data_IF_612317626593
#
_entry.id   IF_612317626593
#
_cell.length_a   1.000
_cell.length_b   1.000
_cell.length_c   1.000
_cell.angle_alpha   90.00
_cell.angle_beta   90.00
_cell.angle_gamma   90.00
#
_symmetry.space_group_name_H-M   'P 1'
#
loop_
_entity.id
_entity.type
_entity.pdbx_description
1 polymer ?
#
# COMPACT_ATOMS: atom_id res chain seq x y z
N UNK A 1 12.49 -11.56 26.66
CA UNK A 1 13.42 -11.29 25.93
C UNK A 1 13.61 -12.90 25.44
N UNK A 2 14.42 -13.98 25.80
CA UNK A 2 14.69 -15.33 25.00
C UNK A 2 13.37 -16.09 24.81
N UNK A 3 12.31 -15.87 25.76
CA UNK A 3 11.10 -16.77 25.38
C UNK A 3 10.08 -15.79 24.58
N UNK A 4 10.27 -14.45 24.12
CA UNK A 4 9.86 -13.59 23.34
C UNK A 4 10.26 -13.94 22.22
N UNK A 5 11.97 -13.79 21.73
CA UNK A 5 12.60 -14.59 20.59
C UNK A 5 12.19 -16.03 20.10
N UNK A 6 12.11 -16.90 20.83
CA UNK A 6 11.62 -18.51 20.36
C UNK A 6 10.01 -18.46 20.30
N UNK A 7 9.31 -17.63 20.77
CA UNK A 7 7.92 -17.50 20.06
C UNK A 7 7.46 -16.89 18.58
N UNK A 8 8.35 -15.97 18.59
CA UNK A 8 8.28 -15.03 17.31
C UNK A 8 8.82 -15.95 16.10
N UNK A 9 9.69 -16.57 16.75
CA UNK A 9 10.75 -17.62 15.59
C UNK A 9 9.68 -18.57 15.25
N UNK A 10 8.98 -19.40 16.16
CA UNK A 10 7.87 -20.06 16.12
C UNK A 10 7.04 -19.78 15.55
N UNK A 11 6.14 -18.88 15.75
CA UNK A 11 5.24 -18.21 14.57
C UNK A 11 5.31 -17.54 13.11
N UNK A 12 6.73 -17.18 13.27
CA UNK A 12 7.27 -16.85 11.63
C UNK A 12 7.47 -17.40 11.16
N UNK A 13 8.50 -18.74 11.45
CA UNK A 13 8.24 -20.34 10.79
C UNK A 13 7.17 -20.78 10.47
N UNK A 14 5.92 -20.58 11.45
CA UNK A 14 5.09 -21.42 10.96
C UNK A 14 4.32 -20.66 9.83
N UNK A 15 4.18 -19.27 10.03
CA UNK A 15 3.76 -18.57 8.99
C UNK A 15 3.88 -18.86 7.35
N UNK A 16 5.65 -19.04 7.46
CA UNK A 16 6.90 -18.77 6.26
C UNK A 16 6.44 -19.77 5.25
N UNK A 17 6.02 -21.15 6.75
CA UNK A 17 5.87 -22.40 5.81
C UNK A 17 4.54 -22.39 5.30
N UNK A 18 3.59 -22.05 5.43
CA UNK A 18 1.87 -22.13 5.09
C UNK A 18 2.29 -21.21 3.79
N UNK A 19 2.89 -20.09 3.77
CA UNK A 19 3.12 -19.11 2.80
C UNK A 19 3.50 -20.15 1.66
N UNK A 20 4.84 -20.97 2.07
CA UNK A 20 5.45 -21.59 1.21
C UNK A 20 4.95 -22.58 0.27
N UNK A 21 3.75 -23.29 1.15
CA UNK A 21 2.47 -24.50 0.61
C UNK A 21 1.88 -23.67 -0.33
N UNK A 22 1.68 -22.35 -0.31
CA UNK A 22 0.27 -21.72 -0.87
C UNK A 22 1.21 -21.06 -2.23
N UNK A 23 2.39 -20.96 -2.35
CA UNK A 23 3.20 -20.66 -3.24
C UNK A 23 3.55 -21.77 -3.98
N UNK A 24 4.24 -22.93 -3.76
CA UNK A 24 4.51 -24.20 -4.07
C UNK A 24 2.90 -25.07 -5.03
N UNK A 25 1.36 -24.59 -4.52
CA UNK A 25 0.32 -24.93 -5.38
C UNK A 25 0.25 -24.10 -6.04
N UNK A 26 0.10 -22.64 -6.12
CA UNK A 26 0.92 -21.98 -6.75
C UNK A 26 1.29 -21.92 -8.40
N UNK A 27 2.40 -22.24 -7.77
CA UNK A 27 3.46 -22.62 -8.94
C UNK A 27 2.86 -23.80 -9.72
N UNK A 28 2.45 -24.96 -9.05
CA UNK A 28 2.19 -25.80 -9.88
C UNK A 28 0.82 -25.96 -10.93
N UNK A 29 0.36 -25.14 -10.38
CA UNK A 29 -0.96 -23.85 -11.12
C UNK A 29 -0.28 -23.28 -12.34
N UNK A 30 0.72 -23.25 -12.76
CA UNK A 30 1.28 -22.44 -13.56
C UNK A 30 1.97 -21.06 -13.19
N UNK A 31 1.41 -20.38 -11.90
CA UNK A 31 1.76 -19.00 -11.52
C UNK A 31 3.29 -18.82 -10.99
N UNK A 32 4.10 -18.67 -11.61
CA UNK A 32 5.39 -18.62 -11.15
C UNK A 32 5.79 -17.04 -9.93
N UNK A 33 6.45 -17.27 -9.39
CA UNK A 33 7.31 -16.31 -7.97
C UNK A 33 7.29 -14.77 -8.74
N UNK A 34 7.80 -14.83 -10.24
CA UNK A 34 7.98 -13.59 -10.69
C UNK A 34 6.90 -13.15 -11.19
N UNK A 35 5.77 -13.43 -11.80
CA UNK A 35 4.90 -13.48 -12.46
C UNK A 35 3.38 -12.82 -11.23
N UNK A 36 3.99 -12.95 -10.21
CA UNK A 36 2.72 -12.82 -9.17
C UNK A 36 3.85 -11.60 -8.51
N UNK A 37 4.80 -11.33 -8.72
CA UNK A 37 5.72 -10.31 -8.21
C UNK A 37 5.69 -9.29 -9.56
N UNK A 38 5.23 -9.63 -10.63
CA UNK A 38 5.00 -8.10 -11.47
C UNK A 38 3.72 -7.97 -11.52
N UNK A 39 3.01 -8.56 -11.40
CA UNK A 39 1.23 -8.41 -10.65
C UNK A 39 1.21 -7.41 -10.00
N UNK A 40 1.87 -7.83 -8.89
CA UNK A 40 1.95 -7.48 -7.10
C UNK A 40 2.45 -5.47 -7.84
N UNK A 41 3.57 -5.52 -8.70
CA UNK A 41 4.16 -4.19 -9.09
C UNK A 41 2.97 -3.42 -9.86
N UNK A 42 2.31 -4.10 -11.22
CA UNK A 42 1.21 -3.48 -11.44
C UNK A 42 0.17 -2.83 -10.78
N UNK A 43 -0.31 -3.25 -9.36
CA UNK A 43 -1.29 -3.26 -8.65
C UNK A 43 -0.99 -1.94 -7.73
N UNK A 44 0.34 -2.27 -7.22
CA UNK A 44 1.20 -1.11 -6.73
C UNK A 44 1.11 0.29 -7.42
N UNK A 45 1.61 0.07 -8.59
CA UNK A 45 1.38 1.19 -9.52
C UNK A 45 0.19 2.04 -9.98
N UNK A 46 -0.82 0.74 -10.50
CA UNK A 46 -2.36 1.59 -10.29
C UNK A 46 -2.54 2.09 -8.96
N UNK A 47 -2.35 1.86 -7.83
CA UNK A 47 -2.97 2.10 -6.54
C UNK A 47 -2.37 3.83 -5.99
N UNK A 48 -0.57 3.75 -6.65
CA UNK A 48 -0.23 4.51 -5.75
C UNK A 48 -0.81 5.71 -6.92
N UNK A 49 -0.72 5.48 -7.96
CA UNK A 49 -0.95 6.86 -9.15
C UNK A 49 -1.61 8.02 -8.03
N UNK A 50 -1.11 8.83 -8.67
CA UNK A 50 -1.52 9.93 -8.08
C UNK A 50 -3.13 10.75 -8.31
N UNK A 51 -3.59 11.50 -7.42
CA UNK A 51 -5.58 11.93 -7.42
C UNK A 51 -5.55 12.68 -8.76
N UNK A 52 -5.79 12.33 -9.94
CA UNK A 52 -6.15 13.53 -11.34
C UNK A 52 -6.95 14.90 -10.29
N UNK A 53 -5.72 15.64 -10.67
CA UNK A 53 -6.23 16.84 -10.24
C UNK A 53 -7.04 17.51 -11.06
N UNK A 54 -8.20 18.73 -10.74
CA UNK A 54 -9.15 19.45 -11.54
C UNK A 54 -8.18 20.47 -12.37
N UNK A 55 -8.76 20.46 -13.53
CA UNK A 55 -7.82 21.54 -13.99
C UNK A 55 -9.13 22.22 -15.39
N UNK A 56 -8.92 23.76 -15.17
CA UNK A 56 -9.98 24.36 -16.59
C UNK A 56 -9.44 23.92 -17.63
N UNK A 57 -8.24 23.65 -18.20
CA UNK A 57 -7.71 23.78 -19.00
C UNK A 57 -7.75 21.68 -19.98
N UNK A 58 -8.15 20.82 -18.89
CA UNK A 58 -7.97 19.69 -19.12
C UNK A 58 -8.68 19.21 -20.43
N UNK A 59 -9.63 19.55 -20.47
CA UNK A 59 -10.70 19.21 -21.73
C UNK A 59 -9.74 19.37 -22.99
N UNK A 60 -9.06 20.93 -22.79
CA UNK A 60 -8.63 21.35 -24.19
C UNK A 60 -7.23 20.61 -24.21
N UNK A 61 -6.31 20.15 -23.65
CA UNK A 61 -5.70 19.26 -23.50
C UNK A 61 -5.54 18.14 -23.91
N UNK A 62 -6.73 17.41 -23.88
CA UNK A 62 -7.09 16.40 -24.41
C UNK A 62 -7.36 16.31 -25.56
N UNK A 63 -8.03 17.23 -26.27
CA UNK A 63 -8.49 17.43 -27.38
C UNK A 63 -7.23 17.78 -28.30
N UNK A 64 -6.51 18.70 -27.88
CA UNK A 64 -5.29 19.03 -28.44
C UNK A 64 -4.20 17.69 -28.69
N UNK A 65 -4.50 16.80 -27.61
CA UNK A 65 -4.10 15.23 -28.10
C UNK A 65 -4.32 14.52 -28.57
N UNK A 66 -5.92 14.52 -28.55
CA UNK A 66 -6.17 14.01 -30.16
C UNK A 66 -6.09 14.79 -31.19
N UNK A 67 -5.98 15.58 -30.84
CA UNK A 67 -5.57 16.34 -32.53
C UNK A 67 -4.13 15.77 -33.09
N UNK A 68 -3.40 15.92 -32.20
CA UNK A 68 -1.37 15.51 -32.65
C UNK A 68 -1.89 13.99 -33.19
N UNK A 69 -2.62 13.01 -32.02
CA UNK A 69 -2.75 11.49 -32.52
C UNK A 69 -3.36 11.66 -33.89
N UNK A 70 -3.90 12.62 -34.33
CA UNK A 70 -4.91 12.31 -35.55
C UNK A 70 -4.15 12.84 -36.84
N UNK A 71 -3.26 13.96 -36.44
CA UNK A 71 -2.13 14.57 -37.33
C UNK A 71 -0.80 13.28 -37.71
N UNK A 72 -0.54 12.80 -36.25
CA UNK A 72 0.54 11.75 -36.43
C UNK A 72 0.11 10.02 -37.25
N UNK A 73 -1.53 10.00 -37.09
CA UNK A 73 -1.91 9.03 -37.78
C UNK A 73 -1.82 9.28 -39.43
N UNK A 74 -2.40 10.58 -39.98
CA UNK A 74 -2.06 11.02 -40.99
C UNK A 74 -0.95 11.12 -41.82
N UNK A 75 -0.12 11.04 -41.00
CA UNK A 75 1.82 11.01 -41.20
C UNK A 75 2.12 9.65 -41.47
N UNK A 76 1.95 8.93 -40.17
CA UNK A 76 1.81 7.13 -40.67
C UNK A 76 1.29 6.98 -41.73
N UNK A 77 0.01 7.15 -42.17
CA UNK A 77 -0.86 6.90 -43.18
C UNK A 77 -0.01 7.06 -44.50
N UNK A 78 0.32 8.09 -44.61
CA UNK A 78 1.14 8.94 -45.94
C UNK A 78 2.51 8.22 -46.13
N UNK A 79 3.38 7.62 -44.75
CA UNK A 79 4.61 6.78 -45.17
C UNK A 79 3.76 5.68 -45.29
N UNK A 80 2.78 5.10 -44.72
CA UNK A 80 2.33 3.45 -45.44
C UNK A 80 2.26 3.48 -46.97
N UNK A 81 1.34 4.10 -47.53
CA UNK A 81 0.96 4.76 -48.35
C UNK A 81 2.17 4.85 -49.84
N UNK A 82 3.31 5.61 -49.37
CA UNK A 82 4.80 5.46 -49.91
C UNK A 82 5.30 4.55 -49.91
N UNK A 83 5.79 3.90 -49.25
CA UNK A 83 6.68 2.44 -48.54
C UNK A 83 5.31 1.41 -49.76
N UNK A 84 4.21 1.44 -49.53
CA UNK A 84 3.03 0.45 -50.86
C UNK A 84 3.32 1.26 -52.72
N UNK A 85 3.48 2.11 -52.37
CA UNK A 85 3.61 2.91 -53.80
C UNK A 85 5.23 2.25 -53.97
N UNK A 86 6.35 2.65 -53.67
CA UNK A 86 7.29 1.87 -53.57
C UNK A 86 7.45 0.15 -53.83
N UNK A 87 6.66 -0.57 -53.59
CA UNK A 87 6.45 -1.65 -53.40
C UNK A 87 5.98 -2.03 -55.11
N UNK A 88 5.02 -0.99 -55.40
CA UNK A 88 4.15 -0.99 -56.34
C UNK A 88 5.16 -0.75 -57.54
N UNK A 89 5.89 0.17 -57.74
CA UNK A 89 6.78 0.71 -59.15
C UNK A 89 8.01 -0.01 -58.56
N UNK A 90 8.15 -0.48 -57.80
CA UNK A 90 9.78 -1.51 -58.34
C UNK A 90 11.03 -0.95 -57.96
N UNK A 91 11.10 0.80 -57.99
CA UNK A 91 12.05 1.52 -57.48
C UNK A 91 12.07 1.78 -56.27
N UNK A 92 13.11 0.92 -55.71
CA UNK A 92 13.97 0.98 -54.57
C UNK A 92 15.22 2.28 -54.13
N UNK A 93 15.28 2.59 -53.30
CA UNK A 93 16.18 3.72 -52.97
C UNK A 93 17.35 2.52 -52.97
N UNK A 94 18.41 3.48 -53.06
CA UNK A 94 19.73 2.89 -53.01
C UNK A 94 20.43 1.93 -51.37
N UNK A 95 20.40 0.58 -51.03
CA UNK A 95 20.75 0.26 -49.90
C UNK A 95 19.04 0.07 -49.14
N UNK A 96 18.08 0.08 -49.61
CA UNK A 96 16.65 -0.36 -48.89
C UNK A 96 16.24 -1.77 -49.65
N UNK A 97 16.31 -2.91 -48.77
CA UNK A 97 15.89 -4.47 -49.44
C UNK A 97 14.16 -4.90 -49.32
N UNK A 98 13.42 -4.82 -50.23
CA UNK A 98 12.52 -5.35 -49.71
C UNK A 98 11.80 -5.97 -48.47
N UNK A 99 12.46 -6.89 -48.22
CA UNK A 99 12.30 -7.20 -46.74
C UNK A 99 11.96 -6.18 -45.65
N UNK A 100 12.87 -5.06 -45.96
CA UNK A 100 13.08 -3.86 -44.33
C UNK A 100 11.90 -3.25 -45.22
N UNK A 101 11.55 -2.85 -46.08
CA UNK A 101 10.70 -2.00 -46.30
C UNK A 101 9.15 -3.36 -45.87
N UNK A 102 9.12 -4.00 -45.69
CA UNK A 102 8.02 -5.34 -45.44
C UNK A 102 7.61 -5.25 -44.06
N UNK A 103 9.12 -5.22 -43.01
CA UNK A 103 8.97 -5.13 -41.74
C UNK A 103 8.83 -3.74 -41.28
N UNK A 104 9.05 -2.45 -42.16
CA UNK A 104 8.65 -0.96 -42.03
C UNK A 104 7.32 -0.54 -41.81
N UNK A 105 6.75 -1.63 -42.89
CA UNK A 105 5.20 -1.23 -43.40
C UNK A 105 4.91 -2.31 -42.07
N UNK A 106 4.83 -3.53 -41.37
CA UNK A 106 4.08 -3.99 -40.27
C UNK A 106 4.20 -3.28 -39.19
N UNK A 107 5.21 -2.35 -38.58
CA UNK A 107 5.63 -1.68 -37.67
C UNK A 107 4.23 -0.68 -37.91
N UNK A 108 4.30 0.32 -39.08
CA UNK A 108 3.77 1.13 -39.20
C UNK A 108 2.24 0.90 -39.19
N UNK A 109 1.78 -0.15 -39.92
CA UNK A 109 0.74 -0.96 -39.35
C UNK A 109 0.22 -1.02 -38.13
N UNK A 110 1.29 -1.59 -37.48
CA UNK A 110 0.81 -1.48 -36.01
C UNK A 110 0.84 -0.57 -34.92
N UNK A 111 2.10 0.29 -35.47
CA UNK A 111 1.63 1.86 -35.27
C UNK A 111 0.17 2.80 -35.24
N UNK A 112 0.05 2.86 -36.61
CA UNK A 112 -1.17 2.62 -37.16
C UNK A 112 -2.76 2.45 -35.75
N UNK A 113 -2.72 0.95 -36.10
CA UNK A 113 -3.78 0.16 -34.99
C UNK A 113 -3.46 0.40 -33.61
N UNK A 114 -2.62 0.92 -32.97
CA UNK A 114 -2.60 1.24 -31.72
C UNK A 114 -2.72 3.14 -31.27
N UNK A 115 -2.35 3.82 -32.58
CA UNK A 115 -2.96 4.88 -32.49
C UNK A 115 -4.14 5.41 -32.81
N UNK A 116 -5.25 4.44 -33.74
CA UNK A 116 -6.40 4.88 -33.63
C UNK A 116 -7.19 3.80 -32.52
N UNK A 117 -6.70 2.94 -32.00
CA UNK A 117 -7.61 2.54 -30.50
C UNK A 117 -7.57 3.30 -29.76
N UNK A 118 -6.08 4.17 -29.57
CA UNK A 118 -6.10 5.41 -28.83
C UNK A 118 -6.48 6.70 -29.04
N UNK A 119 -7.25 6.94 -30.21
CA UNK A 119 -7.79 8.19 -30.45
C UNK A 119 -9.16 8.11 -30.33
N UNK A 120 -9.66 6.36 -30.81
CA UNK A 120 -11.07 5.84 -30.28
C UNK A 120 -10.97 5.80 -28.94
N UNK A 121 -10.67 5.44 -27.85
CA UNK A 121 -10.33 5.52 -26.52
C UNK A 121 -10.50 6.62 -26.17
N UNK A 122 -9.74 7.37 -26.31
CA UNK A 122 -9.96 9.09 -25.83
C UNK A 122 -10.91 9.96 -26.59
N UNK A 123 -11.82 9.58 -27.58
CA UNK A 123 -12.72 10.09 -27.96
C UNK A 123 -14.25 9.28 -27.33
N UNK A 124 -14.16 8.25 -27.17
CA UNK A 124 -15.05 7.55 -26.33
C UNK A 124 -14.80 8.35 -24.58
N UNK A 125 -13.95 8.53 -23.82
CA UNK A 125 -13.82 9.14 -22.79
C UNK A 125 -14.43 10.64 -22.83
N UNK A 126 -14.22 11.28 -24.08
CA UNK A 126 -14.97 12.75 -24.38
C UNK A 126 -16.38 13.00 -24.89
N UNK A 127 -17.24 11.42 -25.05
CA UNK A 127 -18.31 11.21 -25.75
C UNK A 127 -18.76 12.32 -27.05
N UNK A 128 -17.64 12.09 -27.53
CA UNK A 128 -17.85 12.69 -28.82
C UNK A 128 -18.29 12.01 -29.90
N UNK A 129 -19.23 12.11 -29.86
CA UNK A 129 -19.63 11.07 -31.79
C UNK A 129 -18.80 11.19 -32.98
N UNK A 130 -18.56 10.88 -33.71
CA UNK A 130 -17.37 10.61 -34.30
C UNK A 130 -17.46 11.86 -35.45
N UNK A 131 -18.73 12.13 -35.35
CA UNK A 131 -19.33 13.11 -36.81
C UNK A 131 -18.91 14.51 -36.21
N UNK A 132 -18.84 14.75 -34.92
CA UNK A 132 -18.55 16.27 -34.51
C UNK A 132 -16.93 17.17 -34.53
N UNK A 133 -16.89 18.17 -35.27
CA UNK A 133 -15.57 18.55 -35.54
C UNK A 133 -15.15 18.96 -33.94
N UNK A 134 -14.38 18.26 -33.87
CA UNK A 134 -13.04 18.22 -32.79
C UNK A 134 -12.69 20.04 -32.41
N UNK A 135 -12.31 20.49 -33.65
CA UNK A 135 -12.28 22.07 -33.50
C UNK A 135 -13.08 23.26 -33.19
N UNK A 136 -14.42 22.62 -33.58
CA UNK A 136 -15.49 23.41 -32.93
C UNK A 136 -15.73 22.74 -31.39
N UNK A 137 -15.29 21.93 -30.93
CA UNK A 137 -15.51 21.54 -29.11
C UNK A 137 -14.37 21.84 -28.32
N UNK A 138 -13.31 22.55 -28.90
CA UNK A 138 -12.25 23.30 -28.45
C UNK A 138 -12.76 24.59 -27.57
N UNK A 139 -13.23 24.71 -26.92
CA UNK A 139 -13.49 25.88 -25.84
C UNK A 139 -14.82 25.22 -25.39
N UNK A 140 -15.70 24.36 -25.66
CA UNK A 140 -17.23 24.23 -25.39
C UNK A 140 -17.41 23.73 -23.84
N UNK A 141 -17.91 24.86 -23.29
CA UNK A 141 -18.15 24.89 -21.76
C UNK A 141 -18.36 23.83 -21.20
N UNK A 142 -19.95 23.42 -21.90
CA UNK A 142 -20.50 22.00 -21.89
C UNK A 142 -19.57 20.87 -21.21
N UNK A 143 -18.35 20.87 -22.25
CA UNK A 143 -17.64 19.67 -22.15
C UNK A 143 -16.88 20.03 -21.08
N UNK A 144 -16.30 21.04 -20.64
CA UNK A 144 -15.08 21.79 -20.34
C UNK A 144 -15.90 20.78 -18.16
N UNK A 145 -17.10 21.32 -18.30
CA UNK A 145 -17.87 21.03 -16.99
C UNK A 145 -17.90 19.83 -17.19
N UNK A 146 -18.63 18.96 -17.83
CA UNK A 146 -18.59 17.39 -18.08
C UNK A 146 -17.56 16.59 -17.90
N UNK A 147 -16.20 17.00 -18.27
CA UNK A 147 -14.80 16.51 -17.77
C UNK A 147 -14.79 16.53 -16.60
N UNK A 148 -14.91 18.17 -16.18
CA UNK A 148 -14.54 18.83 -14.61
C UNK A 148 -15.60 18.11 -13.60
N UNK A 149 -16.71 17.88 -13.68
CA UNK A 149 -18.12 16.66 -13.28
C UNK A 149 -17.47 15.24 -13.25
N UNK A 150 -16.57 14.77 -13.87
CA UNK A 150 -16.36 13.17 -14.02
C UNK A 150 -15.08 13.23 -13.20
N UNK A 151 -14.08 14.02 -13.43
CA UNK A 151 -12.97 14.03 -12.60
C UNK A 151 -13.49 14.36 -10.89
N UNK A 152 -14.06 14.82 -10.41
CA UNK A 152 -14.72 15.46 -9.19
C UNK A 152 -15.63 14.39 -8.70
N UNK A 153 -16.38 13.37 -9.57
CA UNK A 153 -16.84 11.80 -9.56
C UNK A 153 -15.52 11.45 -8.94
N UNK A 154 -14.70 10.74 -9.88
CA UNK A 154 -13.48 9.91 -9.68
C UNK A 154 -12.90 10.56 -7.90
N UNK A 155 -12.81 11.40 -7.83
CA UNK A 155 -11.83 11.90 -6.76
C UNK A 155 -12.59 12.07 -5.87
N UNK A 156 -13.78 11.66 -5.34
CA UNK A 156 -14.90 11.16 -4.41
C UNK A 156 -14.64 9.99 -4.46
N UNK A 157 -14.93 9.23 -5.29
CA UNK A 157 -14.83 7.82 -5.32
C UNK A 157 -13.26 7.58 -4.16
N UNK A 158 -12.32 7.83 -5.15
CA UNK A 158 -10.89 7.79 -4.53
C UNK A 158 -11.03 8.03 -2.74
N UNK A 159 -11.41 9.06 -2.75
CA UNK A 159 -11.49 9.67 -1.41
C UNK A 159 -12.25 8.88 -0.44
N UNK A 160 -13.64 8.61 -0.58
CA UNK A 160 -14.04 7.58 0.06
C UNK A 160 -13.66 6.36 0.38
N UNK A 161 -12.90 5.62 -0.73
CA UNK A 161 -12.09 4.58 -0.49
C UNK A 161 -10.64 4.46 0.11
N UNK A 162 -10.40 5.55 0.15
CA UNK A 162 -9.03 6.03 1.18
C UNK A 162 -10.07 6.15 2.35
N UNK A 163 -10.58 6.92 2.83
CA UNK A 163 -11.52 6.93 4.02
C UNK A 163 -11.64 5.30 4.68
N UNK A 164 -12.21 4.61 4.12
CA UNK A 164 -13.04 3.53 4.06
C UNK A 164 -11.43 2.69 4.80
N UNK A 165 -10.45 2.55 3.53
CA UNK A 165 -8.85 1.85 4.05
C UNK A 165 -8.62 2.60 5.55
N UNK A 166 -8.64 3.79 5.69
CA UNK A 166 -7.55 4.21 6.84
C UNK A 166 -9.07 3.79 8.23
N UNK A 167 -10.20 3.81 8.12
CA UNK A 167 -10.70 3.00 9.13
C UNK A 167 -10.80 1.80 9.19
N UNK A 168 -10.67 0.95 8.24
CA UNK A 168 -10.00 -0.62 8.66
C UNK A 168 -8.89 -1.09 8.84
N UNK A 169 -8.34 0.15 8.41
CA UNK A 169 -7.21 -0.08 9.30
C UNK A 169 -6.56 0.17 10.48
N UNK A 170 -7.74 1.32 11.17
CA UNK A 170 -8.10 1.64 12.68
C UNK A 170 -8.38 0.43 13.39
N UNK A 171 -9.31 0.09 12.61
CA UNK A 171 -10.60 -1.28 13.04
C UNK A 171 -9.39 -2.60 13.61
N UNK A 172 -8.44 -2.75 12.78
CA UNK A 172 -7.05 -3.87 12.77
C UNK A 172 -6.54 -3.29 13.97
N UNK A 173 -5.89 -2.52 13.97
CA UNK A 173 -4.66 -1.76 14.94
C UNK A 173 -5.65 -1.68 16.71
N UNK A 174 -6.82 -1.50 16.54
CA UNK A 174 -7.63 -1.65 17.81
C UNK A 174 -7.79 -3.10 18.37
N UNK A 175 -7.69 -3.91 17.49
CA UNK A 175 -8.19 -5.64 17.82
C UNK A 175 -6.88 -6.01 18.21
N UNK A 176 -5.88 -5.55 17.93
CA UNK A 176 -4.39 -6.10 17.93
C UNK A 176 -3.61 -5.37 19.40
N UNK A 177 -4.14 -3.91 19.77
CA UNK A 177 -3.85 -3.15 20.82
C UNK A 177 -4.76 -3.23 22.14
N UNK A 178 -4.52 -3.51 23.29
CA UNK A 178 -5.67 -3.35 24.57
C UNK A 178 -5.71 -2.55 25.31
N UNK A 179 -4.42 -0.94 25.08
CA UNK A 179 -4.12 -0.29 25.39
C UNK A 179 -4.00 1.27 24.57
N UNK A 180 -5.08 1.85 24.03
CA UNK A 180 -4.54 3.30 23.31
C UNK A 180 -6.32 4.14 22.71
N UNK A 181 -6.75 4.14 24.04
CA UNK A 181 -7.91 5.18 23.66
C UNK A 181 -7.98 6.68 23.39
N UNK A 182 -6.39 7.10 23.40
CA UNK A 182 -6.11 8.80 23.45
C UNK A 182 -5.48 8.79 22.11
N UNK A 183 -4.99 7.71 21.69
CA UNK A 183 -4.60 7.78 20.03
C UNK A 183 -5.88 7.66 19.57
N UNK A 184 -6.49 6.93 19.72
CA UNK A 184 -7.88 6.72 19.08
C UNK A 184 -8.75 8.04 18.71
N UNK A 185 -9.00 8.82 19.44
CA UNK A 185 -9.55 10.19 19.78
C UNK A 185 -8.48 10.60 18.45
N UNK A 186 -7.46 11.15 18.66
CA UNK A 186 -6.23 12.09 17.89
C UNK A 186 -6.81 11.04 16.19
N UNK A 187 -6.67 9.86 15.71
CA UNK A 187 -6.89 9.88 14.50
C UNK A 187 -8.39 9.95 13.98
N UNK A 188 -9.66 9.28 14.86
CA UNK A 188 -10.80 9.86 14.86
C UNK A 188 -11.14 10.93 14.74
N UNK A 189 -10.53 11.87 15.02
CA UNK A 189 -10.72 13.78 14.81
C UNK A 189 -9.59 13.66 13.42
N UNK A 190 -8.56 13.30 13.03
CA UNK A 190 -7.87 13.44 11.87
C UNK A 190 -9.23 12.82 10.17
N UNK A 191 -9.38 11.89 10.75
CA UNK A 191 -10.62 11.44 9.75
C UNK A 191 -11.91 12.08 9.49
N UNK A 192 -12.25 12.96 11.17
CA UNK A 192 -13.24 13.71 10.96
C UNK A 192 -13.12 14.97 10.03
N UNK A 193 -11.80 15.19 10.69
CA UNK A 193 -11.36 16.84 9.88
C UNK A 193 -11.05 16.91 8.11
N UNK A 194 -11.30 15.83 7.64
CA UNK A 194 -11.13 15.08 6.04
C UNK A 194 -12.10 14.94 5.75
N UNK A 195 -14.06 15.48 6.61
CA UNK A 195 -14.78 14.85 5.98
C UNK A 195 -15.88 16.08 5.39
N UNK A 196 -15.60 17.32 6.38
CA UNK A 196 -15.92 18.68 5.44
C UNK A 196 -15.61 18.94 3.87
N UNK A 197 -13.61 18.68 3.59
CA UNK A 197 -13.46 18.46 2.36
C UNK A 197 -14.58 17.73 1.45
N UNK A 198 -14.57 16.40 1.99
CA UNK A 198 -15.11 15.47 0.96
C UNK A 198 -16.74 15.36 0.40
N UNK A 199 -17.09 16.59 1.32
CA UNK A 199 -18.54 17.01 1.48
C UNK A 199 -18.51 18.40 0.31
N UNK A 200 -17.31 18.93 0.60
CA UNK A 200 -17.51 19.85 -0.27
C UNK A 200 -17.02 19.74 -1.73
N UNK A 201 -16.29 18.35 -1.96
CA UNK A 201 -16.05 18.25 -3.73
C UNK A 201 -17.65 17.43 -3.94
N UNK A 202 -18.67 17.03 -3.27
CA UNK A 202 -20.06 16.49 -3.48
C UNK A 202 -20.73 17.62 -3.60
N UNK A 203 -20.86 18.26 -2.90
CA UNK A 203 -21.27 19.91 -3.35
C UNK A 203 -20.82 20.73 -4.88
N UNK A 204 -19.78 20.53 -4.65
CA UNK A 204 -18.97 21.09 -5.94
C UNK A 204 -19.31 20.28 -7.22
N UNK A 205 -19.82 19.19 -6.99
CA UNK A 205 -20.22 17.98 -8.00
C UNK A 205 -21.50 18.30 -8.05
N UNK A 206 -22.57 18.04 -7.92
CA UNK A 206 -24.05 18.67 -7.54
C UNK A 206 -24.23 19.96 -8.02
N UNK A 207 -23.32 20.81 -7.58
CA UNK A 207 -23.60 22.11 -8.67
C UNK A 207 -23.17 21.65 -9.85
N UNK A 208 -21.83 21.17 -10.09
CA UNK A 208 -22.20 21.24 -11.97
C UNK A 208 -23.22 19.88 -12.68
N UNK A 209 -23.58 18.84 -11.63
CA UNK A 209 -24.97 18.79 -12.28
C UNK A 209 -25.75 19.22 -12.92
N UNK A 210 -26.46 20.47 -12.12
CA UNK A 210 -27.34 21.47 -11.72
C UNK A 210 -26.87 22.34 -13.09
N UNK A 211 -25.93 22.72 -13.38
CA UNK A 211 -25.64 23.48 -14.41
C UNK A 211 -25.23 22.53 -15.57
N UNK A 212 -25.10 21.25 -15.78
CA UNK A 212 -25.12 20.58 -17.00
C UNK A 212 -26.60 20.73 -17.11
N UNK A 213 -27.73 20.26 -16.40
CA UNK A 213 -29.06 20.10 -16.55
C UNK A 213 -29.79 21.40 -17.40
N UNK A 214 -28.82 22.52 -16.85
CA UNK A 214 -29.50 23.92 -17.02
C UNK A 214 -29.04 24.12 -18.47
N UNK A 215 -27.70 23.66 -19.19
CA UNK A 215 -27.15 24.18 -20.00
C UNK A 215 -27.99 22.65 -21.28
N UNK A 216 -28.35 21.84 -20.94
CA UNK A 216 -29.25 20.95 -21.20
C UNK A 216 -30.71 21.45 -21.63
N UNK A 217 -31.08 22.11 -20.75
CA UNK A 217 -32.45 22.82 -21.10
C UNK A 217 -32.50 24.04 -22.10
N UNK A 218 -31.35 24.57 -21.97
CA UNK A 218 -30.99 25.91 -23.21
C UNK A 218 -30.55 25.21 -24.33
N UNK A 219 -30.50 24.19 -24.82
CA UNK A 219 -29.96 23.73 -26.09
C UNK A 219 -28.52 24.27 -26.41
N UNK A 220 -27.90 24.33 -25.31
CA UNK A 220 -26.54 24.60 -25.50
C UNK A 220 -25.26 23.40 -25.92
N UNK A 221 -26.23 22.04 -25.17
CA UNK A 221 -25.51 20.95 -24.90
C UNK A 221 -25.28 19.89 -26.19
N UNK A 222 -24.40 19.38 -27.07
CA UNK A 222 -24.89 18.36 -27.90
C UNK A 222 -26.33 17.26 -27.67
N UNK A 223 -26.71 16.56 -28.94
CA UNK A 223 -27.80 16.03 -29.09
C UNK A 223 -27.71 14.81 -28.22
N UNK A 224 -28.36 14.60 -27.50
CA UNK A 224 -28.32 13.51 -26.82
C UNK A 224 -27.90 13.31 -25.59
N UNK A 225 -27.36 14.43 -25.41
CA UNK A 225 -26.45 13.84 -23.92
C UNK A 225 -27.58 14.28 -22.78
N UNK A 226 -27.13 13.65 -21.38
CA UNK A 226 -27.98 13.07 -20.22
C UNK A 226 -26.97 13.56 -19.71
N UNK A 227 -28.05 14.12 -18.73
CA UNK A 227 -27.22 14.76 -17.55
C UNK A 227 -27.12 13.55 -16.16
N UNK A 228 -25.77 14.34 -15.59
CA UNK A 228 -25.30 13.26 -15.29
C UNK A 228 -26.03 13.34 -13.37
N UNK A 229 -25.97 11.88 -12.60
CA UNK A 229 -27.45 12.00 -11.78
C UNK A 229 -26.61 12.37 -10.29
N UNK A 230 -27.13 13.57 -9.14
CA UNK A 230 -26.86 14.24 -7.99
C UNK A 230 -26.04 13.24 -7.05
N UNK A 231 -25.18 13.45 -6.38
CA UNK A 231 -24.97 12.16 -4.78
C UNK A 231 -26.00 12.80 -4.12
N UNK A 232 -26.57 11.77 -3.24
CA UNK A 232 -27.13 12.29 -2.03
C UNK A 232 -26.05 12.50 -1.11
N UNK A 233 -25.99 13.25 0.05
CA UNK A 233 -25.17 13.97 1.19
C UNK A 233 -25.61 13.20 2.14
N UNK A 234 -26.95 12.27 2.64
CA UNK A 234 -27.42 12.11 3.68
C UNK A 234 -26.81 10.34 3.34
N UNK A 235 -25.85 9.53 3.95
CA UNK A 235 -25.52 8.60 4.31
C UNK A 235 -24.28 8.23 3.37
N UNK A 236 -23.59 9.72 2.69
CA UNK A 236 -22.67 9.36 1.92
C UNK A 236 -21.42 8.34 2.26
N UNK A 237 -21.06 8.64 3.43
CA UNK A 237 -19.96 7.79 4.06
C UNK A 237 -20.36 6.79 4.32
N UNK A 238 -21.71 5.75 4.19
CA UNK A 238 -22.00 4.74 4.73
C UNK A 238 -21.29 3.70 3.09
N UNK A 239 -21.48 4.04 2.17
CA UNK A 239 -21.14 3.40 0.51
C UNK A 239 -21.87 2.44 0.53
N UNK A 240 -23.15 2.43 0.18
CA UNK A 240 -24.06 1.47 -0.20
C UNK A 240 -24.12 1.29 -1.43
N UNK A 241 -23.94 -0.26 -1.54
CA UNK A 241 -23.75 -0.54 -3.26
C UNK A 241 -24.65 0.11 -4.53
N UNK A 242 -25.93 0.12 -3.89
CA UNK A 242 -26.44 1.08 -4.45
C UNK A 242 -26.83 2.68 -5.02
N UNK A 243 -25.47 3.36 -4.29
CA UNK A 243 -25.22 4.59 -4.26
C UNK A 243 -24.90 4.98 -5.82
N UNK A 244 -25.30 6.59 -6.03
CA UNK A 244 -25.13 6.80 -7.31
C UNK A 244 -23.82 7.38 -7.34
N UNK A 245 -23.31 7.18 -6.80
CA UNK A 245 -22.04 7.27 -6.75
C UNK A 245 -21.30 6.42 -7.83
N UNK A 246 -21.80 5.24 -7.65
CA UNK A 246 -20.83 3.71 -8.94
C UNK A 246 -21.57 3.93 -10.40
N UNK A 247 -22.99 4.95 -9.97
CA UNK A 247 -23.50 4.77 -11.77
C UNK A 247 -23.10 5.88 -12.46
N UNK A 248 -22.21 5.84 -13.91
CA UNK A 248 -21.38 6.65 -14.67
C UNK A 248 -22.58 7.13 -15.63
N UNK A 249 -23.40 7.06 -15.37
CA UNK A 249 -24.35 7.30 -16.70
C UNK A 249 -24.72 9.32 -16.74
N UNK A 250 -24.50 9.19 -18.06
CA UNK A 250 -23.58 10.58 -18.66
C UNK A 250 -22.58 10.58 -18.93
N UNK A 251 -21.67 10.43 -18.10
CA UNK A 251 -19.90 10.09 -18.49
C UNK A 251 -20.03 9.47 -19.49
N UNK A 252 -20.46 7.78 -19.62
CA UNK A 252 -20.02 6.98 -20.80
C UNK A 252 -20.86 6.53 -21.60
N UNK A 253 -21.06 7.18 -22.94
CA UNK A 253 -21.82 5.77 -23.71
C UNK A 253 -21.00 4.39 -23.88
N UNK A 254 -21.80 3.48 -23.25
CA UNK A 254 -20.78 2.16 -23.41
C UNK A 254 -21.27 1.29 -24.42
N UNK A 255 -20.47 1.59 -25.98
CA UNK A 255 -19.88 0.79 -26.56
C UNK A 255 -19.26 0.05 -26.42
N UNK A 256 -19.10 -1.09 -25.45
CA UNK A 256 -18.21 -2.17 -25.82
C UNK A 256 -16.22 -1.68 -25.78
N UNK A 257 -16.01 -0.98 -24.96
CA UNK A 257 -14.30 -1.80 -24.65
C UNK A 257 -14.06 -2.83 -23.35
N UNK A 258 -14.31 -4.28 -23.38
CA UNK A 258 -14.30 -4.99 -22.94
C UNK A 258 -12.65 -4.33 -21.92
N UNK A 259 -13.08 -3.71 -20.70
CA UNK A 259 -11.77 -3.24 -19.95
C UNK A 259 -11.04 -4.74 -19.31
N UNK A 260 -10.28 -5.58 -20.18
CA UNK A 260 -9.53 -6.08 -19.84
C UNK A 260 -9.13 -6.07 -17.92
N UNK A 261 -9.59 -6.55 -17.12
CA UNK A 261 -10.02 -6.71 -15.56
C UNK A 261 -8.39 -7.29 -15.75
N UNK A 262 -7.87 -6.64 -15.03
CA UNK A 262 -6.07 -7.30 -14.35
C UNK A 262 -6.31 -8.41 -13.72
N UNK A 263 -5.15 -9.53 -13.90
CA UNK A 263 -5.08 -10.64 -12.99
C UNK A 263 -5.30 -10.42 -12.04
N UNK A 264 -4.47 -9.81 -11.32
CA UNK A 264 -4.46 -9.20 -9.88
C UNK A 264 -5.64 -8.87 -9.52
N UNK A 265 -6.39 -8.17 -9.80
CA UNK A 265 -7.80 -7.95 -9.36
C UNK A 265 -9.17 -9.32 -9.70
N UNK A 266 -9.11 -10.04 -10.91
CA UNK A 266 -9.87 -10.76 -11.49
C UNK A 266 -9.99 -12.09 -11.26
N UNK A 267 -8.48 -12.26 -10.73
CA UNK A 267 -7.80 -14.10 -10.68
C UNK A 267 -8.09 -14.04 -9.48
N UNK A 268 -8.48 -15.13 -8.47
CA UNK A 268 -8.78 -15.35 -6.98
C UNK A 268 -6.97 -16.08 -6.36
N UNK A 269 -6.86 -17.00 -8.09
CA UNK A 269 -5.17 -17.43 -7.53
C UNK A 269 -4.17 -16.78 -7.10
N UNK A 270 -4.60 -15.75 -8.59
CA UNK A 270 -3.72 -14.42 -8.16
C UNK A 270 -3.28 -13.49 -7.06
N UNK A 271 -5.08 -13.12 -6.63
CA UNK A 271 -4.65 -12.25 -4.97
C UNK A 271 -4.23 -13.58 -4.20
N UNK A 272 -4.61 -14.92 -3.89
CA UNK A 272 -3.78 -15.75 -3.38
C UNK A 272 -2.67 -15.72 -3.22
N UNK A 273 -1.52 -15.94 -4.48
CA UNK A 273 -0.68 -15.85 -4.70
C UNK A 273 0.18 -14.45 -4.36
N UNK A 274 -0.42 -13.58 -4.56
CA UNK A 274 0.55 -12.21 -4.21
C UNK A 274 0.31 -12.47 -2.58
N UNK A 275 -0.57 -12.66 -2.18
CA UNK A 275 -0.88 -12.26 -0.72
C UNK A 275 0.13 -13.17 0.12
N UNK A 276 0.40 -14.81 0.16
CA UNK A 276 1.35 -15.59 0.16
C UNK A 276 2.90 -15.21 -0.45
N UNK A 277 3.23 -14.63 -1.24
CA UNK A 277 4.43 -14.14 -2.19
C UNK A 277 4.59 -12.73 -0.96
N UNK A 278 3.64 -12.12 -0.50
CA UNK A 278 4.19 -11.06 0.30
C UNK A 278 3.96 -11.96 1.55
N UNK A 279 3.65 -12.60 2.28
CA UNK A 279 4.17 -12.99 3.52
C UNK A 279 5.05 -14.05 4.30
N UNK A 280 5.14 -13.96 2.57
CA UNK A 280 6.85 -15.30 2.41
C UNK A 280 7.95 -14.09 2.68
N UNK A 281 8.01 -13.08 1.90
CA UNK A 281 8.87 -11.83 2.06
C UNK A 281 8.93 -11.37 3.33
N UNK A 282 7.61 -11.00 4.02
CA UNK A 282 7.46 -10.47 5.53
C UNK A 282 8.24 -11.27 6.55
N UNK A 283 7.92 -13.06 6.02
CA UNK A 283 8.80 -13.69 7.18
C UNK A 283 10.43 -13.92 6.98
N UNK A 284 10.84 -13.30 5.85
CA UNK A 284 12.11 -13.31 5.28
C UNK A 284 12.53 -12.16 5.96
N UNK A 285 11.95 -10.91 5.88
CA UNK A 285 12.63 -9.93 6.86
C UNK A 285 12.61 -10.34 8.39
N UNK A 286 11.68 -10.42 8.59
CA UNK A 286 11.44 -11.03 10.16
C UNK A 286 12.46 -12.13 10.90
N UNK A 287 12.61 -13.00 9.66
CA UNK A 287 13.76 -13.54 10.29
C UNK A 287 15.09 -12.93 9.99
N UNK A 288 15.86 -12.30 9.52
CA UNK A 288 17.23 -11.58 10.03
C UNK A 288 16.83 -10.52 10.46
N UNK A 289 15.74 -9.75 11.12
CA UNK A 289 15.06 -8.89 12.08
C UNK A 289 16.11 -9.59 13.55
N UNK A 290 14.95 -10.89 13.57
CA UNK A 290 15.54 -11.87 14.96
C UNK A 290 16.70 -12.29 14.99
N UNK A 291 17.30 -12.90 13.83
CA UNK A 291 18.47 -13.31 13.84
C UNK A 291 19.87 -11.83 14.57
N UNK A 292 19.06 -10.93 14.13
CA UNK A 292 20.33 -9.47 14.61
C UNK A 292 19.74 -9.49 16.22
N UNK A 293 18.84 -9.02 16.29
CA UNK A 293 17.91 -9.14 18.12
C UNK A 293 18.91 -10.16 18.78
N UNK A 294 18.78 -10.92 17.97
CA UNK A 294 19.57 -12.49 18.95
C UNK A 294 20.82 -11.99 19.34
N UNK A 295 21.77 -11.70 17.73
CA UNK A 295 23.15 -10.98 18.33
C UNK A 295 23.32 -10.18 18.86
N UNK A 296 22.44 -8.84 19.10
CA UNK A 296 22.31 -7.74 19.89
C UNK A 296 22.33 -7.93 21.16
N UNK A 297 21.52 -9.11 21.51
CA UNK A 297 21.46 -9.74 22.82
C UNK A 297 22.17 -9.82 23.70
N UNK A 298 22.62 -11.21 22.61
CA UNK A 298 24.05 -12.08 23.04
C UNK A 298 25.18 -11.41 22.99
N UNK A 299 25.53 -9.90 22.14
CA UNK A 299 26.41 -9.11 22.22
C UNK A 299 26.36 -7.98 23.88
N UNK A 300 25.16 -7.53 24.44
CA UNK A 300 24.75 -6.97 25.31
C UNK A 300 24.80 -7.45 26.80
N UNK A 301 24.84 -9.15 26.68
CA UNK A 301 25.61 -9.99 27.87
C UNK A 301 26.84 -10.19 27.94
N UNK A 302 27.64 -10.47 26.86
CA UNK A 302 28.72 -10.42 26.37
C UNK A 302 29.64 -9.52 27.12
N UNK A 303 29.13 -8.41 26.72
CA UNK A 303 29.69 -6.76 27.78
C UNK A 303 29.81 -6.76 28.76
N UNK A 304 28.34 -6.93 29.55
CA UNK A 304 27.82 -6.90 31.06
C UNK A 304 28.87 -7.71 31.64
N UNK A 305 28.40 -9.12 31.14
CA UNK A 305 29.63 -10.35 32.13
C UNK A 305 31.03 -9.72 32.03
N UNK A 306 31.83 -9.31 30.90
CA UNK A 306 33.15 -9.29 30.82
C UNK A 306 33.31 -7.76 31.68
N UNK A 307 32.67 -7.28 31.91
CA UNK A 307 32.63 -5.54 32.60
C UNK A 307 32.50 -6.03 34.51
N UNK A 308 31.59 -7.02 34.77
CA UNK A 308 31.65 -7.34 36.03
C UNK A 308 32.39 -8.18 36.44
N UNK A 309 32.83 -9.20 35.60
CA UNK A 309 34.07 -10.05 35.85
C UNK A 309 35.32 -9.20 36.32
N UNK A 310 35.75 -8.20 35.00
CA UNK A 310 36.44 -7.18 35.53
C UNK A 310 36.22 -6.40 37.08
N UNK A 311 35.09 -6.10 37.26
CA UNK A 311 35.37 -5.06 38.55
C UNK A 311 35.01 -5.91 39.67
N UNK A 312 34.57 -6.94 39.43
CA UNK A 312 34.77 -7.48 40.40
C UNK A 312 35.94 -8.25 40.97
N UNK A 313 37.31 -8.65 40.01
CA UNK A 313 38.69 -8.59 40.29
C UNK A 313 39.32 -7.36 40.53
N UNK A 314 38.98 -6.23 40.85
CA UNK A 314 39.59 -4.97 40.50
C UNK A 314 38.85 -4.14 42.05
N UNK A 315 37.89 -4.34 42.16
CA UNK A 315 37.34 -4.10 43.61
C UNK A 315 37.17 -4.60 44.65
N UNK A 316 38.58 -5.50 44.69
CA UNK A 316 38.69 -6.31 46.38
C UNK A 316 38.57 -5.63 47.61
N UNK A 317 38.74 -4.25 47.51
CA UNK A 317 38.68 -3.55 49.16
C UNK A 317 37.36 -2.95 49.59
N UNK A 318 36.44 -3.02 48.84
CA UNK A 318 35.23 -2.34 49.21
C UNK A 318 34.11 -3.71 49.22
N UNK A 319 34.22 -3.52 50.47
CA UNK A 319 33.24 -5.35 50.79
C UNK A 319 31.60 -4.89 50.46
N UNK A 320 30.84 -3.72 50.62
CA UNK A 320 29.66 -2.92 50.25
C UNK A 320 29.74 -3.23 48.60
N UNK A 321 30.42 -2.80 48.12
CA UNK A 321 30.50 -2.60 46.29
C UNK A 321 30.46 -4.49 45.55
N UNK A 322 31.88 -4.86 46.31
CA UNK A 322 31.57 -6.01 45.80
C UNK A 322 30.75 -7.17 46.08
N UNK A 323 29.68 -7.12 47.27
CA UNK A 323 28.53 -7.37 47.13
C UNK A 323 27.51 -7.36 46.16
N UNK A 324 27.24 -5.75 46.01
CA UNK A 324 26.40 -5.68 44.91
C UNK A 324 26.70 -6.10 43.50
N UNK A 325 28.27 -6.34 42.89
CA UNK A 325 28.85 -7.09 41.84
C UNK A 325 28.70 -8.49 42.09
N UNK A 326 28.31 -9.10 43.28
CA UNK A 326 27.99 -10.84 43.22
C UNK A 326 26.87 -10.78 43.15
N UNK A 327 26.04 -9.80 43.81
CA UNK A 327 24.22 -10.03 43.18
C UNK A 327 24.13 -10.13 41.60
N UNK A 328 24.53 -8.53 41.30
CA UNK A 328 24.39 -8.67 39.53
C UNK A 328 25.19 -9.60 38.82
N UNK A 329 26.16 -9.89 38.87
CA UNK A 329 26.79 -11.47 38.63
C UNK A 329 26.04 -12.67 38.87
N UNK A 330 25.23 -12.78 39.77
CA UNK A 330 23.98 -13.87 40.07
C UNK A 330 22.93 -13.54 39.45
N UNK A 331 22.42 -12.59 39.07
CA UNK A 331 21.59 -12.13 38.46
C UNK A 331 21.89 -12.23 37.00
N UNK A 332 23.02 -12.01 36.05
CA UNK A 332 23.28 -12.36 34.92
C UNK A 332 23.44 -13.94 34.59
N UNK A 333 23.55 -14.72 35.58
CA UNK A 333 23.77 -15.86 35.43
C UNK A 333 22.57 -16.66 35.39
N UNK A 334 21.05 -16.40 35.94
CA UNK A 334 19.90 -16.30 36.08
C UNK A 334 19.29 -16.35 34.60
N UNK A 335 19.91 -14.50 34.15
CA UNK A 335 19.73 -14.21 32.88
C UNK A 335 19.88 -15.17 31.96
N UNK A 336 21.09 -15.20 31.80
CA UNK A 336 21.62 -16.55 31.15
C UNK A 336 20.76 -17.99 30.74
N UNK A 337 20.53 -18.27 32.17
CA UNK A 337 19.86 -19.68 32.03
C UNK A 337 18.65 -19.88 31.10
N UNK A 338 17.90 -18.49 31.57
CA UNK A 338 16.41 -18.29 31.03
C UNK A 338 16.08 -17.63 29.64
N UNK A 339 17.64 -17.76 28.60
CA UNK A 339 17.47 -17.20 27.72
C UNK A 339 18.64 -18.26 26.78
N UNK A 340 19.51 -18.89 27.47
CA UNK A 340 20.09 -19.86 26.38
C UNK A 340 19.31 -21.21 26.06
N UNK A 341 18.02 -21.66 26.58
CA UNK A 341 17.29 -22.60 25.95
C UNK A 341 16.13 -21.65 24.82
N UNK A 342 15.79 -20.91 25.23
CA UNK A 342 14.97 -20.32 23.73
C UNK A 342 15.75 -20.15 22.76
N UNK A 343 16.98 -19.28 22.69
CA UNK A 343 17.53 -18.47 21.91
C UNK A 343 18.43 -19.86 21.16
N UNK A 344 18.71 -21.04 21.83
CA UNK A 344 19.39 -22.00 20.82
C UNK A 344 18.57 -22.62 19.46
N UNK A 345 17.61 -22.40 19.57
CA UNK A 345 16.89 -22.28 18.16
C UNK A 345 16.96 -22.18 17.17
N UNK A 346 17.07 -20.55 17.33
CA UNK A 346 17.44 -20.09 16.33
C UNK A 346 18.55 -19.84 15.59
N UNK A 347 18.87 -20.10 13.67
CA UNK A 347 20.54 -20.15 13.65
C UNK A 347 21.24 -19.21 13.95
N UNK A 348 22.42 -18.98 13.96
CA UNK A 348 23.23 -17.75 14.17
C UNK A 348 24.67 -18.41 14.91
N UNK A 349 25.61 -18.16 13.85
CA UNK A 349 27.39 -18.51 14.32
C UNK A 349 27.86 -18.35 15.78
N UNK A 350 26.85 -18.11 16.57
CA UNK A 350 27.33 -18.10 18.09
C UNK A 350 26.84 -18.81 19.09
N UNK A 351 26.79 -20.10 18.36
CA UNK A 351 26.54 -21.74 19.04
C UNK A 351 27.93 -21.90 20.32
N UNK A 352 28.69 -20.53 20.37
CA UNK A 352 29.90 -20.90 21.87
C UNK A 352 29.51 -19.86 22.78
N UNK A 353 29.73 -20.73 24.18
CA UNK A 353 29.36 -19.84 25.57
C UNK A 353 29.80 -18.68 25.37
N UNK A 354 28.64 -17.88 25.25
CA UNK A 354 28.45 -16.31 25.11
C UNK A 354 28.71 -15.60 26.70
N UNK A 355 29.85 -16.95 27.65
CA UNK A 355 29.85 -15.55 29.01
C UNK A 355 30.19 -17.08 29.68
N UNK A 356 29.57 -17.47 31.10
CA UNK A 356 29.89 -17.68 32.22
C UNK A 356 30.79 -19.42 31.98
N UNK A 357 31.63 -19.80 32.71
CA UNK A 357 32.57 -20.98 32.39
C UNK A 357 31.24 -22.06 32.74
N UNK A 358 31.34 -23.75 32.35
CA UNK A 358 30.50 -24.81 32.24
C UNK A 358 30.05 -24.34 33.83
N UNK A 359 31.63 -24.87 34.56
CA UNK A 359 31.46 -25.39 36.05
C UNK A 359 30.24 -23.97 36.85
N UNK A 360 30.47 -22.41 36.23
CA UNK A 360 29.70 -21.83 37.35
C UNK A 360 28.38 -21.61 36.63
N UNK A 361 28.03 -22.21 35.05
CA UNK A 361 26.75 -22.68 34.51
C UNK A 361 25.90 -23.87 35.65
N UNK A 362 26.75 -24.55 35.69
CA UNK A 362 26.26 -25.77 36.58
C UNK A 362 26.07 -25.65 38.47
N UNK A 363 26.89 -24.50 38.69
CA UNK A 363 26.83 -24.65 40.34
C UNK A 363 25.85 -23.46 39.99
N UNK A 364 25.39 -22.53 38.76
CA UNK A 364 23.58 -21.63 39.47
C UNK A 364 23.12 -22.47 39.01
N UNK A 365 22.85 -23.75 37.83
CA UNK A 365 21.85 -24.36 38.04
C UNK A 365 21.60 -25.15 39.48
N UNK A 366 22.53 -25.77 39.46
CA UNK A 366 22.52 -26.72 41.22
C UNK A 366 21.58 -25.32 42.15
N UNK A 367 22.39 -23.95 42.13
CA UNK A 367 21.38 -23.44 43.32
C UNK A 367 20.12 -22.69 42.78
N UNK A 368 19.45 -22.29 42.22
CA UNK A 368 18.68 -22.21 41.42
C UNK A 368 17.36 -23.43 41.62
N UNK A 369 17.67 -24.95 41.36
CA UNK A 369 17.22 -26.11 41.90
C UNK A 369 17.09 -26.08 43.22
N UNK A 370 18.05 -25.66 44.09
CA UNK A 370 18.20 -25.78 45.79
C UNK A 370 17.39 -24.73 45.89
N UNK A 371 17.37 -23.19 45.23
CA UNK A 371 16.75 -22.61 46.09
C UNK A 371 15.01 -22.46 45.60
N UNK A 372 14.90 -23.25 44.60
CA UNK A 372 13.10 -23.47 43.90
C UNK A 372 12.93 -24.64 44.86
N UNK A 373 13.53 -25.41 45.33
CA UNK A 373 12.99 -26.30 46.54
C UNK A 373 12.90 -25.71 47.94
N UNK A 374 13.83 -25.35 47.88
CA UNK A 374 13.82 -24.08 49.41
C UNK A 374 12.66 -23.49 49.11
N UNK A 375 11.96 -22.44 47.73
CA UNK A 375 10.96 -21.71 48.32
C UNK A 375 10.01 -22.58 47.92
N UNK A 376 9.87 -23.97 47.54
CA UNK A 376 8.75 -25.11 47.73
C UNK A 376 8.29 -25.24 48.83
N UNK A 377 9.98 -25.53 50.25
CA UNK A 377 9.24 -25.85 51.33
C UNK A 377 8.63 -24.66 51.98
N UNK A 378 9.04 -23.55 51.55
CA UNK A 378 8.56 -21.73 52.74
C UNK A 378 6.47 -21.95 51.79
N UNK A 379 6.78 -22.48 50.41
CA UNK A 379 5.15 -21.61 49.71
C UNK A 379 4.23 -23.63 50.47
N UNK A 380 4.70 -24.46 50.67
CA UNK A 380 3.99 -25.53 51.30
C UNK A 380 3.19 -25.37 52.58
N UNK A 381 3.29 -24.42 53.04
CA UNK A 381 3.29 -23.56 54.50
C UNK A 381 1.90 -22.66 54.50
N UNK A 382 2.11 -22.29 53.19
CA UNK A 382 0.81 -21.32 53.42
C UNK A 382 -0.19 -20.61 52.40
N UNK A 383 -0.36 -21.98 51.13
CA UNK A 383 -0.96 -22.23 50.26
C UNK A 383 -2.11 -22.85 50.02
N UNK A 384 -3.44 -23.25 50.39
CA UNK A 384 -4.43 -23.68 50.37
C UNK A 384 -5.41 -23.03 49.88
N UNK A 385 -4.88 -22.38 49.16
CA UNK A 385 -5.70 -21.53 47.66
C UNK A 385 -5.63 -21.99 46.27
N UNK A 386 -6.89 -22.79 45.79
CA UNK A 386 -6.90 -22.98 44.60
C UNK A 386 -7.28 -21.84 43.85
N UNK A 387 -6.67 -21.75 42.49
CA UNK A 387 -7.01 -21.05 41.77
C UNK A 387 -6.40 -21.49 40.21
N UNK A 388 -7.72 -21.62 40.03
CA UNK A 388 -8.55 -22.49 38.50
C UNK A 388 -7.26 -21.45 37.26
N UNK A 389 -6.74 -22.17 36.49
CA UNK A 389 -6.20 -21.60 35.67
C UNK A 389 -7.25 -21.36 34.33
N UNK A 390 -7.77 -20.17 34.18
CA UNK A 390 -8.12 -20.33 32.91
C UNK A 390 -7.32 -20.09 31.48
N UNK A 391 -7.79 -20.70 30.51
CA UNK A 391 -7.25 -20.72 29.14
C UNK A 391 -7.40 -19.69 28.36
N UNK A 392 -6.33 -18.61 28.44
CA UNK A 392 -6.70 -17.13 27.51
C UNK A 392 -5.72 -17.09 26.47
N UNK A 393 -5.70 -17.45 24.99
CA UNK A 393 -4.75 -17.61 23.72
C UNK A 393 -4.57 -15.52 23.18
N UNK A 394 -3.48 -15.86 22.46
CA UNK A 394 -3.92 -14.76 21.43
C UNK A 394 -2.69 -13.32 22.17
N UNK A 395 -1.75 -13.78 21.74
CA UNK A 395 -0.91 -12.21 22.03
C UNK A 395 0.27 -11.87 20.85
N UNK A 396 -0.45 -11.58 19.62
CA UNK A 396 0.42 -10.82 18.69
C UNK A 396 0.69 -9.55 18.89
N UNK A 397 2.21 -9.73 19.67
CA UNK A 397 2.81 -8.25 20.25
C UNK A 397 3.82 -7.84 18.43
N UNK A 398 2.95 -6.80 17.92
CA UNK A 398 3.94 -6.10 17.04
C UNK A 398 4.55 -4.96 17.27
N UNK A 399 6.16 -5.18 17.20
CA UNK A 399 6.84 -3.73 17.51
C UNK A 399 6.75 -3.44 16.12
N UNK A 400 5.83 -2.96 15.48
CA UNK A 400 6.43 -1.83 14.54
C UNK A 400 6.67 -0.19 14.96
N UNK A 401 7.63 -0.01 14.80
CA UNK A 401 7.90 0.83 14.76
C UNK A 401 8.51 1.38 13.26
N UNK A 402 7.53 2.02 12.55
CA UNK A 402 7.63 2.88 10.91
C UNK A 402 7.46 3.90 11.84
N UNK A 403 8.73 4.46 11.61
CA UNK A 403 9.23 5.38 11.95
C UNK A 403 8.94 6.23 9.91
N UNK A 404 7.47 6.35 9.91
CA UNK A 404 7.23 6.92 8.58
C UNK A 404 7.21 8.57 9.71
N UNK A 405 8.22 9.17 8.75
CA UNK A 405 8.32 10.44 8.75
C UNK A 405 6.92 11.21 7.92
N UNK A 406 5.90 11.93 9.20
CA UNK A 406 5.03 12.61 8.33
C UNK A 406 5.88 13.61 7.92
N UNK A 407 5.84 13.73 6.28
CA UNK A 407 6.18 15.11 6.24
C UNK A 407 5.01 15.82 6.43
N UNK A 408 5.14 16.96 6.91
CA UNK A 408 3.98 17.81 7.14
C UNK A 408 4.14 18.74 5.34
N UNK A 409 3.20 18.41 4.50
CA UNK A 409 2.93 18.99 3.70
C UNK A 409 2.53 20.44 4.76
N UNK A 410 2.82 21.54 4.44
CA UNK A 410 2.64 22.99 4.68
C UNK A 410 1.04 22.79 3.76
N UNK A 411 0.02 22.86 4.59
CA UNK A 411 -1.19 23.38 4.01
C UNK A 411 -1.11 24.67 3.96
N UNK A 412 -0.11 25.50 4.23
CA UNK A 412 0.22 26.70 5.16
C UNK A 412 -0.43 27.63 3.49
N UNK A 413 -0.37 27.69 2.28
CA UNK A 413 -0.87 28.22 1.03
C UNK A 413 -2.08 27.94 0.44
N UNK A 414 -2.83 27.12 0.97
CA UNK A 414 -4.42 26.60 -0.07
C UNK A 414 -5.30 27.54 0.84
N UNK A 415 -5.00 28.54 1.45
CA UNK A 415 -5.80 29.41 2.53
C UNK A 415 -6.10 30.78 1.99
N UNK A 416 -4.56 31.32 1.11
CA UNK A 416 -4.45 32.82 0.80
C UNK A 416 -5.49 32.38 -0.88
N UNK A 417 -5.55 31.60 -1.46
CA UNK A 417 -5.92 31.20 -2.73
C UNK A 417 -7.79 31.52 -2.81
N UNK A 418 -8.34 30.78 -1.42
CA UNK A 418 -9.29 30.80 -1.23
C UNK A 418 -10.07 32.68 -0.98
N UNK A 419 -9.15 33.23 -0.34
CA UNK A 419 -9.50 34.99 -0.27
C UNK A 419 -9.62 35.67 -1.27
N UNK A 420 -8.72 35.39 -2.02
CA UNK A 420 -8.44 35.83 -3.58
C UNK A 420 -9.64 35.80 -4.45
N UNK A 421 -10.40 34.51 -4.40
CA UNK A 421 -11.99 33.96 -5.32
C UNK A 421 -12.89 34.96 -4.87
N UNK A 422 -13.04 35.19 -3.38
CA UNK A 422 -13.85 36.01 -2.71
C UNK A 422 -13.90 37.50 -3.40
N UNK A 423 -12.82 38.36 -2.81
CA UNK A 423 -12.13 39.17 -3.70
C UNK A 423 -12.90 39.64 -4.75
N UNK A 424 -12.60 38.73 -5.89
CA UNK A 424 -12.45 38.69 -7.52
C UNK A 424 -14.36 38.34 -7.80
N UNK A 425 -15.45 38.21 -6.81
CA UNK A 425 -16.56 37.81 -6.93
C UNK A 425 -17.54 39.28 -6.65
N UNK A 426 -16.63 39.89 -5.92
CA UNK A 426 -17.25 41.35 -5.73
C UNK A 426 -17.54 42.66 -6.38
N UNK A 427 -16.50 42.39 -7.24
CA UNK A 427 -15.95 43.63 -8.19
C UNK A 427 -16.42 43.16 -9.78
N UNK A 428 -17.13 42.21 -9.92
CA UNK A 428 -18.09 42.12 -11.25
C UNK A 428 -19.29 42.03 -11.15
#
# INVERSE_FOLDING_TARGET
MGTWLQRKWNAMNAKKFEAEIILNNMEQNGYTKDYLAIQWNEQVIYQTKPLKKQSKAWANKEIEEILLLSQNLDTYKKECNRLESMIETGIYEENITLYIIQENLEELQEKISKTKKAISNKRAKLSVDGRLNLTKLLNNEFLKLRMNALALKQRIRDRLRMRKFELENMERAYRSSINEAKLQKHVHQQIKRKEPGIQSLVRNYNKACVQLESMIAQKKAPRGAIAPLPIIMEGLFKLDVDDNIWQDIGFDDDENETIEIPDWLGKEDVRKGIKALLEYNRCIEEERRLIEEKKSMIQWFREEWVVIIKAIGQMSEDINVLYQLKQRKQFLLRLYLSWELPVRGIPGENNTLWGPTKEEIIKAKKYETTQSVLYKEYTNEVADIEMELEDDNEYEDEHDNNDDVITDFEDGDEAELLDQIEEDLSTL
#
